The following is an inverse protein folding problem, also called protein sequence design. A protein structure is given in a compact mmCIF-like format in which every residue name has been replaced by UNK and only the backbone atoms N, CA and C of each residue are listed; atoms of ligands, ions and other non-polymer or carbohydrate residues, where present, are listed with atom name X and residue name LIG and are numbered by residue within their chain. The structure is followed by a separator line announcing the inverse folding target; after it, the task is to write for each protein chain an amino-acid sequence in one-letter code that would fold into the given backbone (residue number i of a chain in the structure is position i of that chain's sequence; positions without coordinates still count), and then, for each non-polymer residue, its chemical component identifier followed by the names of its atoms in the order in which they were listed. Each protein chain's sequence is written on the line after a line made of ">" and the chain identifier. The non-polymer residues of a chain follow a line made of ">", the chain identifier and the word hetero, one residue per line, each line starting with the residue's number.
data_IF_256742308505
#
_entry.id   IF_256742308505
#
_cell.length_a   1.000
_cell.length_b   1.000
_cell.length_c   1.000
_cell.angle_alpha   90.00
_cell.angle_beta   90.00
_cell.angle_gamma   90.00
#
_symmetry.space_group_name_H-M   'P 1'
#
loop_
_entity.id
_entity.type
_entity.pdbx_description
1 polymer ?
#
# COMPACT_ATOMS: atom_id res chain seq x y z
N UNK A 1 4.88 -13.81 14.82
CA UNK A 1 5.25 -13.12 13.96
C UNK A 1 4.59 -11.68 14.37
N UNK A 2 3.08 -11.28 14.49
CA UNK A 2 2.33 -10.45 14.92
C UNK A 2 2.35 -10.11 16.20
N UNK A 3 2.53 -11.36 17.05
CA UNK A 3 2.92 -11.21 18.43
C UNK A 3 4.11 -10.25 19.23
N UNK A 4 5.20 -10.51 18.23
CA UNK A 4 6.62 -9.78 18.18
C UNK A 4 6.23 -8.47 18.03
N UNK A 5 5.49 -7.88 16.94
CA UNK A 5 5.05 -6.84 16.15
C UNK A 5 4.56 -5.82 17.77
N UNK A 6 3.30 -6.23 18.40
CA UNK A 6 2.49 -6.03 18.91
C UNK A 6 3.33 -5.95 20.70
N UNK A 7 4.35 -6.32 20.97
CA UNK A 7 4.84 -6.34 21.94
C UNK A 7 5.92 -5.08 21.68
N UNK A 8 6.62 -4.98 20.82
CA UNK A 8 7.05 -4.17 20.12
C UNK A 8 6.94 -2.51 20.37
N UNK A 9 5.90 -2.57 19.99
CA UNK A 9 4.73 -1.66 19.44
C UNK A 9 4.29 -0.92 20.57
N UNK A 10 4.20 -1.95 22.06
CA UNK A 10 3.64 -1.30 23.14
C UNK A 10 1.50 -1.61 22.63
N UNK A 11 1.33 -2.60 22.21
CA UNK A 11 -0.54 -2.06 21.10
C UNK A 11 -0.86 -4.08 21.49
N UNK A 12 -2.11 -3.81 22.07
CA UNK A 12 -2.42 -5.79 21.89
C UNK A 12 -2.92 -6.45 20.84
N UNK A 13 -2.32 -7.65 20.74
CA UNK A 13 -2.09 -8.04 19.69
C UNK A 13 -3.40 -7.99 18.74
N UNK A 14 -4.87 -8.29 19.80
CA UNK A 14 -6.13 -8.26 19.14
C UNK A 14 -6.63 -6.65 18.48
N UNK A 15 -5.74 -5.95 18.85
CA UNK A 15 -5.81 -4.63 17.33
C UNK A 15 -5.42 -4.75 16.41
N UNK A 16 -4.27 -5.79 16.00
CA UNK A 16 -3.94 -6.19 14.15
C UNK A 16 -5.21 -6.92 14.04
N UNK A 17 -5.67 -7.84 14.21
CA UNK A 17 -7.15 -8.15 13.40
C UNK A 17 -8.06 -6.97 13.20
N UNK A 18 -8.64 -6.36 14.18
CA UNK A 18 -9.29 -5.36 13.67
C UNK A 18 -8.89 -4.57 12.89
N UNK A 19 -7.71 -4.26 12.70
CA UNK A 19 -6.81 -2.97 11.66
C UNK A 19 -6.77 -3.63 10.27
N UNK A 20 -6.65 -5.00 10.55
CA UNK A 20 -6.17 -5.88 9.66
C UNK A 20 -7.76 -5.63 8.38
N UNK A 21 -8.60 -6.07 8.68
CA UNK A 21 -9.74 -6.16 8.38
C UNK A 21 -10.86 -4.05 7.45
N UNK A 22 -9.92 -3.63 8.02
CA UNK A 22 -9.67 -2.18 7.34
C UNK A 22 -8.34 -2.22 6.37
N UNK A 23 -7.57 -2.57 7.08
CA UNK A 23 -6.23 -2.77 5.56
C UNK A 23 -6.73 -3.55 4.87
N UNK A 24 -7.70 -4.57 4.95
CA UNK A 24 -7.71 -5.61 4.01
C UNK A 24 -8.86 -5.32 2.71
N UNK A 25 -9.24 -4.41 3.08
CA UNK A 25 -10.74 -3.15 2.35
C UNK A 25 -9.50 -2.43 1.25
N UNK A 26 -8.55 -2.15 1.89
CA UNK A 26 -7.52 -1.23 1.38
C UNK A 26 -6.73 -2.32 0.16
N UNK A 27 -6.36 -3.23 0.17
CA UNK A 27 -5.91 -3.93 -0.14
C UNK A 27 -6.90 -4.64 -1.32
N UNK A 28 -7.70 -4.99 -1.29
CA UNK A 28 -8.79 -5.62 -1.96
C UNK A 28 -9.13 -4.40 -2.69
N UNK A 29 -8.59 -3.17 -2.44
CA UNK A 29 -8.49 -1.62 -3.91
C UNK A 29 -7.48 -1.68 -5.01
N UNK A 30 -6.52 -2.01 -3.90
CA UNK A 30 -5.11 -2.10 -4.48
C UNK A 30 -4.37 -3.42 -5.29
N UNK A 31 -5.36 -3.98 -5.95
CA UNK A 31 -5.64 -5.61 -6.77
C UNK A 31 -4.33 -5.30 -7.67
N UNK A 32 -3.76 -4.56 -7.75
CA UNK A 32 -2.63 -4.23 -8.58
C UNK A 32 -1.30 -4.98 -8.68
N UNK A 33 -1.38 -5.78 -7.37
CA UNK A 33 0.09 -6.37 -7.07
C UNK A 33 -0.28 -7.17 -6.06
N UNK A 34 -0.03 -8.65 -6.47
CA UNK A 34 0.38 -9.72 -5.53
C UNK A 34 0.96 -9.28 -4.44
N UNK A 35 0.83 -9.66 -2.84
CA UNK A 35 1.09 -8.94 -1.38
C UNK A 35 2.84 -9.49 -1.42
N UNK A 36 2.99 -10.10 -1.90
CA UNK A 36 4.77 -10.90 -1.63
C UNK A 36 5.29 -9.28 -2.20
N UNK A 37 5.61 -9.31 -3.49
CA UNK A 37 5.88 -8.46 -5.02
C UNK A 37 5.32 -6.79 -3.91
N UNK A 38 4.37 -6.38 -3.43
CA UNK A 38 4.11 -5.13 -2.45
C UNK A 38 4.88 -5.12 -1.50
N UNK A 39 5.47 -5.75 -0.51
CA UNK A 39 6.01 -6.42 0.53
C UNK A 39 7.76 -5.88 -0.07
N UNK A 40 8.25 -6.59 -1.16
CA UNK A 40 9.49 -6.58 -2.01
C UNK A 40 9.42 -4.88 -2.06
N UNK A 41 8.58 -4.62 -2.22
CA UNK A 41 8.64 -2.69 -3.06
C UNK A 41 8.84 -2.32 -2.01
N UNK A 42 8.42 -2.27 -0.73
CA UNK A 42 8.37 -1.28 0.17
C UNK A 42 9.31 -1.44 1.50
N UNK A 43 10.25 -2.89 1.06
CA UNK A 43 11.43 -3.25 1.27
C UNK A 43 12.72 -2.46 0.71
N UNK A 44 12.59 -1.70 -0.13
CA UNK A 44 13.70 -0.88 -0.88
C UNK A 44 13.74 0.00 -0.19
N UNK A 45 14.84 0.68 -0.88
CA UNK A 45 14.66 1.89 -0.27
C UNK A 45 14.13 3.22 -0.93
N UNK A 46 13.76 2.80 -2.18
CA UNK A 46 13.15 3.81 -2.59
C UNK A 46 11.76 3.61 -2.63
N UNK A 47 11.12 2.24 -1.88
CA UNK A 47 9.59 2.37 -1.83
C UNK A 47 9.56 2.57 0.50
N UNK A 48 10.80 2.61 0.93
CA UNK A 48 11.02 3.37 2.13
C UNK A 48 10.72 4.89 2.12
N UNK A 49 11.74 5.44 1.30
CA UNK A 49 11.91 6.60 0.66
C UNK A 49 10.75 7.33 0.34
N UNK A 50 9.75 6.35 -0.46
CA UNK A 50 8.31 7.27 -1.14
C UNK A 50 7.38 6.89 0.37
N UNK A 51 7.20 6.20 0.97
CA UNK A 51 6.26 5.80 2.53
C UNK A 51 6.52 7.04 3.31
N UNK A 52 8.16 7.83 3.47
CA UNK A 52 8.62 8.73 4.49
C UNK A 52 7.82 9.97 3.69
N UNK A 53 8.59 10.40 2.66
CA UNK A 53 7.77 11.42 2.03
C UNK A 53 6.56 11.17 2.25
N UNK A 54 5.54 10.71 1.79
CA UNK A 54 4.08 10.30 1.94
C UNK A 54 3.62 10.69 3.15
N UNK A 55 4.34 10.62 4.34
CA UNK A 55 3.96 10.52 5.69
C UNK A 55 3.89 11.48 5.92
N UNK A 56 4.86 12.73 5.59
CA UNK A 56 5.46 14.12 6.29
C UNK A 56 4.38 14.93 5.14
N UNK A 57 3.69 14.74 4.27
CA UNK A 57 2.82 15.54 3.17
C UNK A 57 1.56 15.94 3.96
N UNK A 58 0.94 17.05 4.52
CA UNK A 58 -0.20 17.54 5.18
C UNK A 58 -1.14 16.51 4.35
N UNK A 59 -2.09 16.50 5.40
CA UNK A 59 -3.13 15.14 4.96
C UNK A 59 -4.16 15.31 3.70
N UNK A 60 -4.85 16.54 3.26
CA UNK A 60 -5.09 17.14 1.79
C UNK A 60 -3.95 16.80 1.02
N UNK A 61 -2.91 17.02 0.88
CA UNK A 61 -1.91 17.15 -0.01
C UNK A 61 -1.61 15.36 0.09
N UNK A 62 -1.58 14.60 1.05
CA UNK A 62 -1.19 12.97 0.80
C UNK A 62 -2.45 12.42 0.03
N UNK A 63 -3.37 12.96 0.24
CA UNK A 63 -4.98 12.53 -0.37
C UNK A 63 -4.67 12.63 -1.79
N UNK A 64 -4.35 14.01 -2.24
CA UNK A 64 -4.38 14.07 -3.69
C UNK A 64 -3.05 13.50 -4.52
N UNK A 65 -1.98 13.51 -3.84
CA UNK A 65 -1.12 12.53 -4.22
C UNK A 65 -1.22 11.08 -4.86
N UNK A 66 -2.05 10.35 -3.65
CA UNK A 66 -2.08 9.07 -3.68
C UNK A 66 -3.01 8.64 -4.58
N UNK A 67 -4.06 9.73 -4.79
CA UNK A 67 -4.94 9.73 -5.89
C UNK A 67 -4.62 9.65 -7.32
N UNK A 68 -3.40 10.83 -7.43
CA UNK A 68 -3.06 10.57 -8.45
C UNK A 68 -2.05 9.43 -9.15
N UNK A 69 -1.04 8.57 -8.11
CA UNK A 69 -0.79 7.47 -7.84
C UNK A 69 -1.38 6.59 -8.32
N UNK A 70 -2.82 6.48 -7.64
CA UNK A 70 -3.94 5.51 -8.10
C UNK A 70 -4.19 5.23 -9.49
N UNK A 71 -4.17 6.87 -10.09
CA UNK A 71 -4.92 6.50 -11.72
C UNK A 71 -3.89 6.36 -12.63
N UNK A 72 -2.53 6.54 -12.56
CA UNK A 72 -1.30 6.15 -13.04
C UNK A 72 -1.18 4.62 -12.91
N UNK A 73 -1.03 3.97 -11.76
CA UNK A 73 -1.48 2.89 -11.89
C UNK A 73 -2.34 2.00 -12.49
N UNK A 74 -3.94 2.50 -12.53
CA UNK A 74 -4.68 2.53 -13.15
C UNK A 74 -4.89 2.63 -14.36
N UNK A 75 -4.21 3.32 -15.13
CA UNK A 75 -3.89 3.70 -16.56
C UNK A 75 -2.64 2.42 -17.45
N UNK A 76 -1.86 2.30 -16.47
CA UNK A 76 -0.88 1.59 -16.55
C UNK A 76 -1.13 0.28 -16.65
N UNK A 77 -2.08 -0.57 -15.93
CA UNK A 77 -2.73 -1.63 -15.40
C UNK A 77 -3.72 -1.59 -16.63
N UNK A 78 -4.10 -0.82 -17.54
CA UNK A 78 -5.18 -1.04 -18.64
C UNK A 78 -4.11 -1.91 -19.83
N UNK A 79 -5.23 -3.35 -19.89
CA UNK A 79 -4.36 -3.87 -20.96
C UNK A 79 -4.03 -3.37 -22.72
N UNK A 80 -2.88 -3.07 -23.00
CA UNK A 80 -2.61 -2.54 -24.40
C UNK A 80 -2.89 -3.55 -25.21
N UNK A 81 -4.38 -2.79 -25.47
CA UNK A 81 -5.26 -3.61 -26.86
C UNK A 81 -4.41 -3.92 -28.13
N UNK A 82 -3.29 -4.64 -28.37
CA UNK A 82 -2.33 -4.35 -29.23
C UNK A 82 -2.24 -6.19 -29.81
N UNK A 83 -3.08 -7.05 -29.43
CA UNK A 83 -2.94 -8.27 -30.53
C UNK A 83 -3.60 -8.52 -32.04
N UNK A 84 -2.74 -8.05 -32.76
CA UNK A 84 -3.40 -8.20 -34.38
C UNK A 84 -4.33 -9.04 -34.66
N UNK A 85 -5.43 -8.75 -35.18
CA UNK A 85 -5.82 -9.54 -35.88
C UNK A 85 -6.75 -8.49 -37.73
#
# INVERSE_FOLDING_TARGET
>A
MIHEIGKSLGVPVSRFSKASRGMMRVAERLHILPVDVCIDFIATKEGRHLIERMVRLPPRVRARVSARIAAIGEELSAPNGDEEQ
#
